data_IF_336426748570
#
_entry.id   IF_336426748570
#
_cell.length_a   1.000
_cell.length_b   1.000
_cell.length_c   1.000
_cell.angle_alpha   90.00
_cell.angle_beta   90.00
_cell.angle_gamma   90.00
#
_symmetry.space_group_name_H-M   'P 1'
#
loop_
_entity.id
_entity.type
_entity.pdbx_description
1 polymer ?
#
# COMPACT_ATOMS: atom_id res chain seq x y z
N UNK A 1 33.70 14.18 12.85
CA UNK A 1 32.79 15.50 12.20
C UNK A 1 31.43 15.13 12.50
N UNK A 2 30.63 15.88 13.25
CA UNK A 2 29.09 15.76 12.83
C UNK A 2 28.56 15.80 11.68
N UNK A 3 27.76 15.28 11.11
CA UNK A 3 27.06 15.11 10.18
C UNK A 3 25.72 15.73 9.60
N UNK A 4 26.23 17.28 9.43
CA UNK A 4 24.77 18.39 9.33
C UNK A 4 23.86 17.35 7.86
N UNK A 5 23.10 16.83 9.05
CA UNK A 5 22.07 16.60 7.59
C UNK A 5 21.51 17.34 7.17
N UNK A 6 21.01 17.17 5.79
CA UNK A 6 21.18 18.66 4.77
C UNK A 6 19.68 18.42 5.08
N UNK A 7 18.71 17.87 5.65
CA UNK A 7 17.31 18.17 6.11
C UNK A 7 16.62 18.52 7.65
N UNK A 8 16.58 19.76 7.86
CA UNK A 8 16.65 20.89 9.10
C UNK A 8 15.40 19.85 9.26
N UNK A 9 13.99 19.89 8.57
CA UNK A 9 12.83 19.61 9.03
C UNK A 9 12.45 18.31 9.30
N UNK A 10 13.37 17.28 9.42
CA UNK A 10 13.30 15.88 9.76
C UNK A 10 13.20 15.24 10.65
N UNK A 11 12.04 14.10 11.36
CA UNK A 11 12.02 13.42 12.52
C UNK A 11 13.10 13.22 13.09
N UNK A 12 14.31 12.93 12.48
CA UNK A 12 16.09 12.58 13.13
C UNK A 12 16.20 13.85 13.70
N UNK A 13 16.03 15.29 13.13
CA UNK A 13 16.85 16.06 14.01
C UNK A 13 15.70 16.56 15.27
N UNK A 14 14.29 16.60 15.56
CA UNK A 14 13.61 16.28 16.32
C UNK A 14 14.01 15.69 17.99
N UNK A 15 13.57 16.60 18.80
CA UNK A 15 13.68 15.82 19.93
C UNK A 15 12.53 14.74 19.97
N UNK A 16 12.58 13.74 20.85
CA UNK A 16 11.67 12.39 21.19
C UNK A 16 10.30 13.17 21.29
N UNK A 17 10.06 13.88 22.36
CA UNK A 17 9.18 14.22 23.26
C UNK A 17 8.07 15.33 21.86
N UNK A 18 9.10 15.78 21.13
CA UNK A 18 7.74 16.74 20.07
C UNK A 18 7.58 15.77 18.78
N UNK A 19 8.09 14.82 18.85
CA UNK A 19 8.09 13.24 18.06
C UNK A 19 6.73 12.51 18.01
N UNK A 20 6.74 12.39 19.56
CA UNK A 20 6.19 11.57 20.77
C UNK A 20 4.78 12.66 20.41
N UNK A 21 4.48 13.50 20.86
CA UNK A 21 3.46 14.85 20.97
C UNK A 21 2.83 14.66 19.68
N UNK A 22 3.42 14.48 18.32
CA UNK A 22 3.26 14.69 16.79
C UNK A 22 2.29 13.76 16.60
N UNK A 23 2.73 12.53 16.49
CA UNK A 23 2.48 10.74 16.85
C UNK A 23 1.22 11.38 17.29
N UNK A 24 1.25 11.46 18.55
CA UNK A 24 0.35 11.14 19.69
C UNK A 24 -1.23 12.07 19.08
N UNK A 25 -0.91 13.51 18.37
CA UNK A 25 -1.65 14.05 17.78
C UNK A 25 -2.35 13.90 16.74
N UNK A 26 -1.51 12.85 15.99
CA UNK A 26 -1.90 12.25 14.65
C UNK A 26 -2.77 11.20 15.07
N UNK A 27 -2.81 10.72 16.28
CA UNK A 27 -3.16 9.25 16.33
C UNK A 27 -5.11 9.83 17.15
N UNK A 28 -4.94 10.97 17.80
CA UNK A 28 -5.75 11.68 18.64
C UNK A 28 -6.80 12.72 17.34
N UNK A 29 -6.62 12.84 16.42
CA UNK A 29 -7.31 13.37 15.44
C UNK A 29 -8.09 12.13 14.63
N UNK A 30 -8.16 11.18 15.30
CA UNK A 30 -8.86 10.08 15.11
C UNK A 30 -10.09 9.36 16.02
N UNK A 31 -10.82 11.12 16.22
CA UNK A 31 -11.47 10.96 17.35
C UNK A 31 -12.60 9.79 16.85
N UNK A 32 -12.69 8.94 16.35
CA UNK A 32 -13.90 8.07 15.99
C UNK A 32 -13.19 6.45 15.21
N UNK A 33 -11.90 6.31 15.63
CA UNK A 33 -11.22 4.79 14.92
C UNK A 33 -10.95 5.27 14.24
N UNK A 34 -9.65 4.98 13.44
CA UNK A 34 -9.10 4.78 12.42
C UNK A 34 -10.05 4.06 11.31
N UNK A 35 -9.36 3.85 10.09
CA UNK A 35 -10.43 3.20 9.03
C UNK A 35 -11.19 1.90 9.60
N UNK A 36 -9.90 1.15 10.19
CA UNK A 36 -10.96 0.05 11.05
C UNK A 36 -12.09 0.02 11.75
N UNK A 37 -12.20 1.50 12.66
CA UNK A 37 -13.57 1.99 13.85
C UNK A 37 -15.03 2.44 12.94
N UNK A 38 -14.76 2.86 11.30
CA UNK A 38 -15.58 3.33 10.71
C UNK A 38 -16.72 2.63 10.14
N UNK A 39 -17.49 2.92 9.64
CA UNK A 39 -18.94 2.08 9.28
C UNK A 39 -18.46 0.96 8.38
N UNK A 40 -18.80 0.05 8.14
CA UNK A 40 -18.24 -1.31 7.50
C UNK A 40 -18.88 -0.43 5.97
N UNK A 41 -20.12 0.29 5.37
CA UNK A 41 -20.75 0.51 4.14
C UNK A 41 -19.35 1.65 4.26
N UNK A 42 -19.58 2.75 4.75
CA UNK A 42 -18.13 3.80 4.63
C UNK A 42 -16.66 3.29 4.11
N UNK A 43 -16.55 2.61 5.05
CA UNK A 43 -15.25 1.97 4.63
C UNK A 43 -15.04 0.80 3.01
N UNK A 44 -15.83 0.18 2.71
CA UNK A 44 -16.34 -0.30 1.64
C UNK A 44 -16.19 0.61 0.38
N UNK A 45 -16.93 1.94 0.73
CA UNK A 45 -16.83 2.77 -0.30
C UNK A 45 -15.27 3.63 -0.42
N UNK A 46 -14.44 3.74 0.45
CA UNK A 46 -13.39 4.16 0.48
C UNK A 46 -12.64 3.38 -0.24
N UNK A 47 -12.88 2.13 0.17
CA UNK A 47 -11.65 1.27 -0.30
C UNK A 47 -11.70 0.68 -2.07
N UNK A 48 -13.57 1.16 -2.14
CA UNK A 48 -13.41 0.78 -4.16
C UNK A 48 -13.17 2.13 -4.16
N UNK A 49 -13.15 3.01 -4.04
CA UNK A 49 -12.09 4.43 -4.40
C UNK A 49 -11.22 4.34 -4.60
N UNK A 50 -10.19 3.44 -4.01
CA UNK A 50 -8.58 3.01 -4.62
C UNK A 50 -8.57 2.51 -4.98
N UNK A 51 -9.51 1.58 -5.58
CA UNK A 51 -9.46 0.35 -6.95
C UNK A 51 -9.94 1.11 -7.89
N UNK A 52 -11.00 1.96 -7.99
CA UNK A 52 -11.49 2.57 -9.31
C UNK A 52 -10.25 3.41 -9.71
N UNK A 53 -9.48 4.57 -8.76
CA UNK A 53 -8.53 4.97 -8.95
C UNK A 53 -7.38 4.61 -9.80
N UNK A 54 -7.23 3.01 -9.25
CA UNK A 54 -5.85 2.41 -9.93
C UNK A 54 -6.38 1.72 -11.44
N UNK A 55 -7.44 1.82 -11.93
CA UNK A 55 -7.93 1.52 -12.90
C UNK A 55 -8.96 0.13 -12.80
N UNK A 56 -9.44 0.13 -11.62
CA UNK A 56 -10.66 -0.90 -11.40
C UNK A 56 -10.03 -2.34 -10.98
N UNK A 57 -10.80 -3.12 -10.72
CA UNK A 57 -10.51 -4.91 -10.46
C UNK A 57 -10.00 -5.08 -12.09
N UNK A 58 -9.16 -5.97 -11.71
CA UNK A 58 -8.14 -7.08 -12.90
C UNK A 58 -9.36 -7.95 -13.56
N UNK A 59 -9.79 -8.58 -14.61
CA UNK A 59 -10.25 -9.70 -14.83
C UNK A 59 -9.14 -10.58 -15.00
N UNK A 60 -9.51 -12.19 -14.91
CA UNK A 60 -8.37 -13.17 -15.05
C UNK A 60 -8.14 -13.09 -16.63
N UNK A 61 -6.83 -12.66 -17.30
CA UNK A 61 -6.19 -12.66 -18.54
C UNK A 61 -5.88 -11.57 -18.89
N UNK A 62 -6.45 -10.38 -17.88
CA UNK A 62 -6.16 -8.84 -18.16
C UNK A 62 -4.72 -8.49 -18.56
N UNK A 63 -4.50 -7.74 -19.72
CA UNK A 63 -2.90 -7.27 -20.28
C UNK A 63 -2.68 -6.57 -19.27
N UNK A 64 -3.38 -5.60 -18.64
CA UNK A 64 -3.16 -4.35 -17.76
C UNK A 64 -2.92 -4.90 -16.41
N UNK A 65 -3.61 -6.34 -15.74
CA UNK A 65 -3.01 -6.88 -14.84
C UNK A 65 -1.64 -7.61 -14.80
N UNK A 66 -1.51 -7.92 -15.93
CA UNK A 66 -0.35 -8.75 -16.27
C UNK A 66 1.03 -8.14 -16.27
N UNK A 67 0.61 -6.52 -17.00
CA UNK A 67 1.88 -5.36 -16.86
C UNK A 67 2.21 -4.89 -15.31
N UNK A 68 0.81 -4.78 -14.69
CA UNK A 68 0.68 -4.61 -13.38
C UNK A 68 1.23 -5.44 -12.72
N UNK A 69 1.16 -7.09 -12.67
CA UNK A 69 2.11 -7.47 -11.47
C UNK A 69 3.18 -7.47 -12.36
N UNK A 70 3.95 -8.01 -13.32
CA UNK A 70 4.88 -7.73 -14.03
C UNK A 70 5.81 -6.20 -13.27
N UNK A 71 4.99 -5.27 -13.14
CA UNK A 71 5.92 -3.98 -12.81
C UNK A 71 6.09 -3.71 -11.04
N UNK A 72 5.60 -4.35 -10.48
CA UNK A 72 5.26 -4.90 -9.05
C UNK A 72 6.23 -5.79 -9.13
N UNK A 73 6.59 -6.58 -10.01
CA UNK A 73 7.37 -7.80 -9.29
C UNK A 73 9.15 -7.18 -9.55
N UNK A 74 9.08 -6.03 -10.45
CA UNK A 74 10.29 -5.85 -10.94
C UNK A 74 10.78 -4.71 -9.53
N UNK A 75 10.06 -4.07 -8.85
CA UNK A 75 10.05 -2.90 -8.03
C UNK A 75 10.38 -3.26 -6.60
N UNK A 76 9.75 -4.63 -6.05
CA UNK A 76 9.79 -5.58 -4.81
C UNK A 76 11.20 -6.52 -4.41
N UNK A 77 12.07 -6.50 -5.89
CA UNK A 77 13.34 -7.21 -5.71
C UNK A 77 13.27 -8.66 -5.98
N UNK A 78 11.66 -9.04 -5.96
CA UNK A 78 11.67 -10.32 -6.49
C UNK A 78 12.37 -11.19 -7.36
N UNK A 79 13.44 -11.86 -6.94
CA UNK A 79 14.17 -12.73 -8.30
C UNK A 79 13.23 -13.62 -8.35
N UNK A 80 12.31 -14.14 -9.70
CA UNK A 80 12.09 -15.12 -9.86
C UNK A 80 12.46 -15.27 -10.87
N UNK A 81 12.92 -16.71 -11.37
CA UNK A 81 13.39 -16.92 -13.22
C UNK A 81 12.82 -16.88 -14.08
N UNK A 82 12.87 -17.11 -15.09
CA UNK A 82 11.77 -17.61 -15.93
C UNK A 82 11.58 -18.37 -15.84
N UNK A 83 9.89 -19.13 -15.78
CA UNK A 83 9.64 -20.23 -15.44
C UNK A 83 9.05 -20.66 -13.82
N UNK A 84 9.32 -19.84 -12.98
CA UNK A 84 9.59 -20.20 -11.50
C UNK A 84 7.88 -20.30 -11.00
N UNK A 85 7.64 -21.37 -10.68
CA UNK A 85 5.98 -21.43 -10.80
C UNK A 85 5.37 -20.65 -9.29
N UNK A 86 6.45 -19.89 -8.16
CA UNK A 86 5.77 -19.52 -7.31
C UNK A 86 5.41 -18.03 -7.59
N UNK A 87 6.21 -17.50 -9.06
CA UNK A 87 6.24 -16.40 -9.79
C UNK A 87 4.75 -16.98 -10.78
N UNK A 88 4.46 -17.90 -11.19
CA UNK A 88 3.29 -18.01 -11.62
C UNK A 88 2.00 -18.33 -11.11
N UNK A 89 2.26 -18.63 -9.75
CA UNK A 89 1.35 -19.04 -8.62
C UNK A 89 1.06 -17.80 -7.98
N UNK A 90 1.79 -16.51 -7.90
CA UNK A 90 1.07 -15.06 -7.56
C UNK A 90 1.05 -14.54 -8.51
N UNK A 91 0.94 -14.39 -9.34
CA UNK A 91 0.31 -13.86 -10.93
C UNK A 91 -1.02 -13.78 -10.88
N UNK A 92 -1.22 -15.74 -10.80
CA UNK A 92 -2.37 -15.98 -11.26
C UNK A 92 -3.39 -15.93 -9.81
N UNK A 93 -2.34 -15.95 -8.84
CA UNK A 93 -3.52 -16.07 -7.75
C UNK A 93 -3.84 -14.41 -7.82
N UNK A 94 -3.10 -13.24 -7.79
CA UNK A 94 -3.09 -11.61 -8.27
C UNK A 94 -4.50 -11.41 -9.35
N UNK A 95 -4.69 -12.60 -10.36
CA UNK A 95 -5.78 -12.01 -11.18
C UNK A 95 -6.89 -12.77 -10.89
N UNK A 96 -7.02 -13.80 -9.80
CA UNK A 96 -8.66 -14.18 -9.16
C UNK A 96 -8.45 -13.73 -7.91
N UNK A 97 -8.14 -12.34 -7.38
CA UNK A 97 -8.77 -11.85 -6.60
C UNK A 97 -10.05 -10.88 -6.92
N UNK A 98 -10.53 -10.63 -7.68
CA UNK A 98 -11.57 -10.11 -8.33
C UNK A 98 -12.79 -11.17 -7.22
N UNK A 99 -13.68 -9.85 -7.15
CA UNK A 99 -14.96 -10.58 -5.93
C UNK A 99 -15.79 -11.63 -7.16
N UNK A 100 -15.60 -12.93 -6.75
CA UNK A 100 -16.76 -13.76 -7.07
C UNK A 100 -17.73 -13.27 -6.87
N UNK A 101 -18.73 -13.47 -7.94
CA UNK A 101 -20.10 -13.22 -7.80
C UNK A 101 -20.46 -14.20 -7.24
#
# INVERSE_FOLDING_TARGET
>A
MPSKNPNPGNFANRPHEDVSRIAQQGGRSSHKGGFAGMDPSKQREIASHGGSASGGSFHPGDERAREAGRKGGHASGGKFQPGDERAKEAGHKGGLSGPSE
#
